data_IF_872240874541
#
_entry.id   IF_872240874541
#
_cell.length_a   1.000
_cell.length_b   1.000
_cell.length_c   1.000
_cell.angle_alpha   90.00
_cell.angle_beta   90.00
_cell.angle_gamma   90.00
#
_symmetry.space_group_name_H-M   'P 1'
#
loop_
_entity.id
_entity.type
_entity.pdbx_description
1 polymer ?
#
# COMPACT_ATOMS: atom_id res chain seq x y z
N UNK A 1 -15.51 -18.50 16.09
CA UNK A 1 -15.24 -18.45 14.80
C UNK A 1 -15.43 -16.88 14.41
N UNK A 2 -16.57 -16.58 14.08
CA UNK A 2 -17.75 -15.60 13.16
C UNK A 2 -17.49 -14.67 13.78
N UNK A 3 -17.24 -14.18 15.05
CA UNK A 3 -17.28 -12.67 15.64
C UNK A 3 -15.71 -12.03 14.97
N UNK A 4 -14.84 -13.29 15.45
CA UNK A 4 -13.72 -12.59 14.87
C UNK A 4 -13.29 -12.49 13.69
N UNK A 5 -13.89 -12.95 12.47
CA UNK A 5 -13.35 -12.29 11.23
C UNK A 5 -14.46 -11.08 11.22
N UNK A 6 -15.94 -11.06 11.76
CA UNK A 6 -16.44 -9.79 11.53
C UNK A 6 -15.40 -8.52 11.77
N UNK A 7 -15.02 -8.72 13.20
CA UNK A 7 -13.71 -7.52 13.89
C UNK A 7 -12.62 -7.24 12.86
N UNK A 8 -12.36 -8.46 12.39
CA UNK A 8 -10.76 -8.44 11.22
C UNK A 8 -11.17 -7.62 10.22
N UNK A 9 -12.69 -7.76 9.51
CA UNK A 9 -13.27 -7.23 8.47
C UNK A 9 -13.42 -5.54 8.49
N UNK A 10 -14.06 -5.05 10.06
CA UNK A 10 -14.48 -4.19 10.38
C UNK A 10 -12.73 -2.90 10.32
N UNK A 11 -12.07 -3.43 10.97
CA UNK A 11 -10.55 -3.14 11.02
C UNK A 11 -10.09 -2.57 10.43
N UNK A 12 -10.17 -3.51 8.74
CA UNK A 12 -9.52 -3.00 7.29
C UNK A 12 -10.47 -2.05 6.68
N UNK A 13 -11.70 -1.91 6.84
CA UNK A 13 -12.72 -1.01 5.99
C UNK A 13 -12.05 0.68 7.30
N UNK A 14 -12.07 0.57 8.55
CA UNK A 14 -11.61 1.88 9.32
C UNK A 14 -10.30 1.84 8.54
N UNK A 15 -9.30 1.25 8.26
CA UNK A 15 -7.94 1.96 8.53
C UNK A 15 -7.89 2.18 6.78
N UNK A 16 -8.45 1.62 5.57
CA UNK A 16 -9.19 2.19 4.26
C UNK A 16 -9.47 3.83 4.47
N UNK A 17 -10.80 3.48 5.56
CA UNK A 17 -11.18 5.15 5.50
C UNK A 17 -10.05 6.44 6.03
N UNK A 18 -9.50 5.67 6.81
CA UNK A 18 -8.23 6.25 7.85
C UNK A 18 -7.41 6.68 6.74
N UNK A 19 -6.81 5.70 5.69
CA UNK A 19 -6.03 6.33 4.44
C UNK A 19 -6.33 7.08 3.41
N UNK A 20 -8.19 6.76 2.93
CA UNK A 20 -8.86 8.16 2.13
C UNK A 20 -8.58 9.09 3.02
N UNK A 21 -9.17 9.42 4.29
CA UNK A 21 -8.95 10.85 4.98
C UNK A 21 -7.43 11.26 5.24
N UNK A 22 -6.44 10.75 5.31
CA UNK A 22 -5.33 11.57 5.39
C UNK A 22 -4.48 11.24 3.86
N UNK A 23 -4.98 10.84 2.69
CA UNK A 23 -4.44 11.10 1.30
C UNK A 23 -5.36 12.50 0.77
N UNK A 24 -6.32 12.22 0.91
CA UNK A 24 -6.98 13.23 0.00
C UNK A 24 -6.53 15.02 0.78
N UNK A 25 -6.57 14.99 1.94
CA UNK A 25 -6.24 16.56 2.83
C UNK A 25 -4.56 16.57 2.22
N UNK A 26 -3.55 15.44 2.36
CA UNK A 26 -2.45 15.53 2.02
C UNK A 26 -2.06 16.26 0.62
N UNK A 27 -3.01 15.09 -0.28
CA UNK A 27 -3.19 15.59 -1.78
C UNK A 27 -2.73 17.16 -2.02
N UNK A 28 -4.14 18.05 -1.70
CA UNK A 28 -4.55 18.89 -1.56
C UNK A 28 -3.42 19.87 -0.96
N UNK A 29 -2.91 20.06 0.19
CA UNK A 29 -2.07 20.76 0.96
C UNK A 29 -0.95 21.22 -0.40
N UNK A 30 -0.10 19.59 -0.21
CA UNK A 30 1.20 19.86 -1.48
C UNK A 30 0.85 20.41 -2.42
N UNK A 31 -0.56 19.88 -3.41
CA UNK A 31 -0.87 20.66 -4.55
C UNK A 31 -0.83 22.23 -4.40
N UNK A 32 -1.40 22.45 -3.31
CA UNK A 32 -1.34 24.36 -3.30
C UNK A 32 0.21 24.82 -2.53
N UNK A 33 1.25 23.96 -2.38
CA UNK A 33 2.67 24.34 -2.06
C UNK A 33 2.58 25.62 -1.01
N UNK A 34 1.15 25.24 -0.33
CA UNK A 34 1.27 25.81 1.41
C UNK A 34 1.91 26.26 2.39
N UNK A 35 3.10 24.88 2.32
CA UNK A 35 4.03 24.96 3.17
C UNK A 35 5.58 24.23 3.08
N UNK A 36 6.59 24.83 3.30
CA UNK A 36 8.25 24.50 2.98
C UNK A 36 8.43 23.19 2.78
N UNK A 37 9.38 23.52 2.01
CA UNK A 37 10.03 21.82 1.93
C UNK A 37 9.64 20.77 3.10
N UNK A 38 10.44 20.81 4.33
CA UNK A 38 10.66 19.79 5.13
C UNK A 38 9.32 19.53 5.80
N UNK A 39 8.29 20.08 5.50
CA UNK A 39 6.53 19.99 6.04
C UNK A 39 6.23 19.11 5.17
N UNK A 40 6.21 19.28 3.87
CA UNK A 40 5.58 19.37 2.99
C UNK A 40 6.37 17.43 2.74
N UNK A 41 7.80 17.36 2.79
CA UNK A 41 7.82 15.88 3.24
C UNK A 41 7.42 15.10 4.37
N UNK A 42 7.01 15.76 5.36
CA UNK A 42 6.54 14.52 6.41
C UNK A 42 4.89 14.89 5.81
N UNK A 43 4.29 15.59 5.49
CA UNK A 43 2.95 15.18 4.55
C UNK A 43 2.88 14.22 3.88
N UNK A 44 3.94 14.29 2.94
CA UNK A 44 3.74 13.28 2.48
C UNK A 44 4.08 11.93 2.25
N UNK A 45 4.73 11.53 3.57
CA UNK A 45 4.81 10.40 4.06
C UNK A 45 3.98 9.77 5.34
N UNK A 46 3.04 10.73 5.30
CA UNK A 46 2.19 10.44 6.41
C UNK A 46 0.85 9.23 6.02
N UNK A 47 0.37 9.47 4.75
CA UNK A 47 -0.68 8.63 3.68
C UNK A 47 0.36 7.18 3.19
N UNK A 48 1.33 7.29 3.50
CA UNK A 48 2.08 5.90 3.06
C UNK A 48 2.43 5.18 4.11
N UNK A 49 2.60 5.64 5.40
CA UNK A 49 2.55 4.89 6.77
C UNK A 49 1.20 4.52 6.76
N UNK A 50 0.13 5.47 6.58
CA UNK A 50 -1.50 4.64 7.25
C UNK A 50 -2.09 3.75 5.73
N UNK A 51 -1.38 3.67 4.86
CA UNK A 51 -1.45 3.14 3.17
C UNK A 51 -1.00 1.58 3.91
N UNK A 52 0.17 1.25 4.86
CA UNK A 52 1.15 0.39 4.77
C UNK A 52 0.64 -0.16 5.95
N UNK A 53 0.14 0.24 6.88
CA UNK A 53 -0.91 -0.36 8.30
C UNK A 53 -2.50 -1.08 7.50
N UNK A 54 -2.94 -0.52 6.79
CA UNK A 54 -4.13 -0.83 5.91
C UNK A 54 -3.90 -2.16 5.22
N UNK A 55 -2.96 -2.13 4.87
CA UNK A 55 -2.37 -3.42 4.05
C UNK A 55 -1.65 -4.60 4.68
N UNK A 56 -1.44 -4.25 5.65
CA UNK A 56 -1.04 -5.27 6.83
C UNK A 56 -2.04 -5.78 7.65
N UNK A 57 -3.20 -4.88 7.84
CA UNK A 57 -4.75 -5.65 8.26
C UNK A 57 -5.63 -6.36 7.22
N UNK A 58 -5.26 -5.78 6.03
CA UNK A 58 -5.88 -6.38 4.96
C UNK A 58 -5.56 -7.68 4.13
N UNK A 59 -3.77 -7.79 4.48
CA UNK A 59 -4.02 -9.00 4.19
C UNK A 59 -3.88 -9.82 5.27
N UNK A 60 -4.37 -9.98 6.66
CA UNK A 60 -4.56 -10.89 7.81
C UNK A 60 -6.40 -11.06 7.48
N UNK A 61 -6.80 -10.39 7.22
CA UNK A 61 -8.20 -10.62 6.63
C UNK A 61 -8.33 -11.66 5.64
N UNK A 62 -7.55 -11.90 4.51
CA UNK A 62 -7.08 -13.00 3.90
C UNK A 62 -6.61 -14.12 4.07
N UNK A 63 -5.44 -13.92 5.58
CA UNK A 63 -5.54 -15.44 6.38
C UNK A 63 -6.14 -16.71 6.88
N UNK A 64 -7.39 -16.39 6.56
CA UNK A 64 -8.72 -17.14 7.13
C UNK A 64 -9.21 -17.72 5.93
N UNK A 65 -8.67 -18.01 4.90
CA UNK A 65 -9.41 -18.32 3.30
C UNK A 65 -8.97 -20.21 3.56
N UNK A 66 -9.70 -21.37 3.86
CA UNK A 66 -9.19 -22.81 3.94
C UNK A 66 -8.08 -23.13 2.98
N UNK A 67 -7.90 -22.79 1.88
CA UNK A 67 -7.08 -23.06 1.31
C UNK A 67 -5.79 -22.55 1.26
N UNK A 68 -4.71 -23.08 1.83
CA UNK A 68 -3.26 -22.84 1.91
C UNK A 68 -2.86 -22.30 0.50
N UNK A 69 -3.03 -23.40 -0.91
CA UNK A 69 -2.34 -22.59 -2.72
C UNK A 69 -2.54 -21.24 -2.90
N UNK A 70 -4.01 -21.76 -2.49
CA UNK A 70 -5.01 -20.41 -2.93
C UNK A 70 -4.69 -19.11 -2.27
N UNK A 71 -4.47 -19.79 -1.36
CA UNK A 71 -4.19 -18.09 -0.12
C UNK A 71 -2.51 -17.32 -0.33
N UNK A 72 -2.00 -18.22 -0.44
CA UNK A 72 -0.58 -17.77 -1.35
C UNK A 72 -0.43 -17.23 -2.04
N UNK A 73 -1.07 -17.85 -3.23
CA UNK A 73 -1.31 -17.06 -4.62
C UNK A 73 -2.27 -15.46 -4.26
N UNK A 74 -3.21 -15.74 -3.55
CA UNK A 74 -4.00 -14.39 -3.10
C UNK A 74 -3.34 -13.50 -2.47
N UNK A 75 -2.38 -13.92 -1.16
CA UNK A 75 -1.87 -12.77 -0.54
C UNK A 75 -0.34 -12.33 -1.25
N UNK A 76 0.39 -13.27 -2.54
CA UNK A 76 1.19 -12.58 -3.03
C UNK A 76 0.71 -11.63 -4.00
N UNK A 77 -0.07 -11.75 -4.92
CA UNK A 77 -1.31 -10.83 -5.74
C UNK A 77 -1.29 -9.11 -4.87
N UNK A 78 -2.30 -9.71 -3.62
CA UNK A 78 -2.64 -8.17 -2.97
C UNK A 78 -1.07 -7.80 -2.53
N UNK A 79 0.09 -8.34 -1.80
CA UNK A 79 0.99 -7.86 -1.83
C UNK A 79 1.53 -7.04 -2.50
N UNK A 80 1.53 -8.00 -3.94
CA UNK A 80 2.28 -7.17 -4.98
C UNK A 80 1.51 -5.97 -5.72
N UNK A 81 0.50 -5.95 -5.49
CA UNK A 81 -0.58 -5.23 -6.29
C UNK A 81 -0.49 -3.57 -4.90
N UNK A 82 -0.63 -4.66 -3.64
CA UNK A 82 -0.22 -2.90 -2.73
C UNK A 82 1.31 -2.06 -2.68
N UNK A 83 2.01 -2.92 -2.71
CA UNK A 83 3.70 -2.30 -2.76
C UNK A 83 3.22 -1.46 -4.16
N UNK A 84 3.00 -2.00 -5.28
CA UNK A 84 3.31 -1.06 -6.51
C UNK A 84 2.22 0.41 -6.03
N UNK A 85 1.17 -0.33 -5.57
CA UNK A 85 0.54 1.41 -5.42
C UNK A 85 1.24 2.27 -4.48
N UNK A 86 1.57 1.62 -3.49
CA UNK A 86 2.33 2.32 -1.96
C UNK A 86 3.32 3.26 -3.41
N UNK A 87 3.78 2.36 -4.42
CA UNK A 87 5.04 3.24 -4.88
C UNK A 87 4.55 4.25 -6.07
N UNK A 88 3.70 4.03 -6.56
CA UNK A 88 3.11 5.29 -7.20
C UNK A 88 2.75 6.42 -6.62
N UNK A 89 1.73 6.45 -5.61
CA UNK A 89 1.45 7.05 -3.93
C UNK A 89 2.82 7.83 -3.56
N UNK A 90 3.79 7.24 -3.07
CA UNK A 90 5.32 8.50 -2.54
C UNK A 90 5.21 9.15 -4.11
N UNK A 91 5.75 8.25 -5.54
CA UNK A 91 6.22 9.21 -6.22
C UNK A 91 5.44 10.13 -6.86
N UNK A 92 4.16 9.81 -6.71
CA UNK A 92 3.29 11.15 -7.08
C UNK A 92 3.42 12.31 -5.96
N UNK A 93 3.35 12.08 -4.84
CA UNK A 93 3.57 13.13 -3.89
C UNK A 93 4.87 13.76 -3.43
N UNK A 94 6.35 12.67 -3.65
CA UNK A 94 7.34 13.46 -4.06
C UNK A 94 7.21 14.57 -5.27
N UNK A 95 6.74 13.89 -5.90
CA UNK A 95 6.60 15.26 -7.23
C UNK A 95 5.93 16.29 -6.64
N UNK A 96 4.79 16.56 -6.21
CA UNK A 96 4.31 17.78 -5.56
C UNK A 96 5.38 18.08 -4.55
N UNK A 97 6.42 17.27 -4.19
CA UNK A 97 7.32 18.31 -3.27
C UNK A 97 8.40 18.80 -4.56
N UNK A 98 8.35 18.61 -5.48
CA UNK A 98 9.15 19.00 -6.71
C UNK A 98 10.69 17.90 -5.99
N UNK A 99 10.82 16.64 -5.45
CA UNK A 99 12.42 15.84 -4.95
C UNK A 99 12.38 14.86 -6.54
N UNK A 100 11.14 14.65 -7.06
CA UNK A 100 10.79 13.53 -7.91
C UNK A 100 10.39 13.72 -9.47
N UNK A 101 11.13 13.37 -10.41
CA UNK A 101 10.57 13.78 -11.77
C UNK A 101 10.12 12.44 -12.24
N UNK A 102 8.79 12.38 -12.99
CA UNK A 102 7.59 11.18 -13.76
C UNK A 102 8.74 10.69 -14.74
N UNK A 103 10.00 11.74 -15.24
CA UNK A 103 10.51 10.79 -16.39
C UNK A 103 11.42 9.57 -16.05
N UNK A 104 11.53 9.70 -14.45
CA UNK A 104 12.81 7.94 -14.00
C UNK A 104 12.06 6.74 -14.21
N UNK A 105 10.81 7.04 -13.50
CA UNK A 105 9.47 6.04 -13.45
C UNK A 105 8.16 5.91 -14.31
N UNK A 106 8.61 5.74 -15.93
CA UNK A 106 7.54 5.76 -16.97
C UNK A 106 6.69 4.53 -16.34
N UNK A 107 5.48 4.19 -17.26
CA UNK A 107 4.56 3.69 -16.87
C UNK A 107 5.28 1.88 -17.36
N UNK A 108 6.04 1.84 -18.47
CA UNK A 108 6.56 0.42 -18.54
C UNK A 108 7.65 0.02 -17.35
N UNK A 109 8.38 1.02 -16.55
CA UNK A 109 8.85 0.65 -14.97
C UNK A 109 8.00 0.23 -14.02
N UNK A 110 6.74 0.26 -14.09
CA UNK A 110 5.72 0.18 -13.61
C UNK A 110 5.39 -1.10 -13.44
N UNK A 111 5.70 -1.63 -14.40
CA UNK A 111 4.70 -2.98 -14.93
C UNK A 111 6.09 -3.98 -14.58
N UNK A 112 7.62 -3.62 -14.43
CA UNK A 112 8.08 -4.48 -13.99
C UNK A 112 8.05 -4.09 -12.73
N UNK A 113 8.28 -3.20 -11.49
CA UNK A 113 7.99 -3.08 -10.41
C UNK A 113 6.85 -3.64 -9.64
N UNK A 114 5.68 -4.02 -10.41
CA UNK A 114 4.41 -4.61 -10.21
C UNK A 114 4.88 -6.24 -10.32
N UNK A 115 5.48 -6.92 -11.07
CA UNK A 115 6.01 -8.38 -10.83
C UNK A 115 6.87 -8.30 -10.17
N UNK A 116 8.12 -7.71 -10.14
CA UNK A 116 8.95 -8.02 -8.78
C UNK A 116 8.36 -7.79 -7.61
N UNK A 117 6.93 -6.86 -7.28
CA UNK A 117 6.63 -6.81 -6.03
C UNK A 117 5.50 -7.86 -5.76
N UNK A 118 5.18 -8.65 -7.05
CA UNK A 118 4.21 -10.46 -6.34
C UNK A 118 5.57 -11.12 -5.84
N UNK A 119 6.53 -11.19 -6.83
CA UNK A 119 7.52 -12.25 -6.44
C UNK A 119 8.48 -12.38 -5.38
N UNK A 120 8.03 -10.57 -4.61
CA UNK A 120 8.48 -10.36 -3.38
C UNK A 120 7.37 -10.99 -2.46
N UNK A 121 5.83 -10.84 -2.60
CA UNK A 121 4.76 -10.96 -2.04
C UNK A 121 4.57 -12.73 -1.67
N UNK A 122 4.72 -13.56 -2.99
CA UNK A 122 4.73 -14.69 -3.43
C UNK A 122 5.75 -15.25 -2.14
N UNK A 123 7.35 -14.52 -1.80
CA UNK A 123 8.33 -15.07 -1.32
C UNK A 123 7.63 -15.65 0.32
N UNK A 124 7.55 -14.07 0.74
CA UNK A 124 7.10 -13.45 1.58
C UNK A 124 5.95 -15.12 2.46
N UNK A 125 4.61 -14.75 1.60
CA UNK A 125 3.80 -15.98 1.94
C UNK A 125 3.84 -17.68 1.89
N UNK A 126 4.83 -17.62 0.85
CA UNK A 126 5.50 -19.51 0.78
C UNK A 126 6.23 -19.58 1.80
N UNK A 127 6.96 -18.42 2.10
CA UNK A 127 7.97 -18.60 3.98
C UNK A 127 7.01 -19.11 4.71
N UNK A 128 5.97 -17.93 4.73
CA UNK A 128 4.85 -17.88 6.02
C UNK A 128 4.23 -19.46 6.05
N UNK A 129 3.62 -20.00 5.18
CA UNK A 129 2.90 -21.29 5.17
C UNK A 129 3.67 -22.53 4.95
N UNK A 130 5.01 -22.35 4.64
CA UNK A 130 6.01 -23.61 4.24
C UNK A 130 5.67 -24.84 3.24
N UNK A 131 5.21 -23.97 2.30
CA UNK A 131 5.03 -24.66 0.79
C UNK A 131 6.05 -24.41 0.05
#
# INVERSE_FOLDING_TARGET
MERTKKNVNLNSIIYALVYGATYLPATLLLKYRVFGQPLSIIIAVIPIITFAIFILKFIKAFSVMDEVKQRVQLEAVVIGFSLTAMLIMLLFLLSLCDISDFGWFGYANLLGFCWIFYFVGWFISKKKYGV
#
